data_IF_121367668371
#
_entry.id   IF_121367668371
#
_cell.length_a   1.000
_cell.length_b   1.000
_cell.length_c   1.000
_cell.angle_alpha   90.00
_cell.angle_beta   90.00
_cell.angle_gamma   90.00
#
_symmetry.space_group_name_H-M   'P 1'
#
loop_
_entity.id
_entity.type
_entity.pdbx_description
1 polymer ?
#
# COMPACT_ATOMS: atom_id res chain seq x y z
N UNK A 1 -22.29 -58.85 -7.48
CA UNK A 1 -22.23 -58.02 -6.34
C UNK A 1 -21.41 -57.08 -6.17
N UNK A 2 -21.61 -56.32 -6.76
CA UNK A 2 -22.05 -54.48 -6.95
C UNK A 2 -20.88 -54.16 -7.07
N UNK A 3 -20.29 -53.23 -7.49
CA UNK A 3 -19.20 -52.38 -7.03
C UNK A 3 -19.73 -50.95 -7.52
N UNK A 4 -18.85 -50.21 -6.94
CA UNK A 4 -19.32 -48.44 -6.65
C UNK A 4 -18.55 -48.02 -7.13
N UNK A 5 -18.73 -47.35 -8.39
CA UNK A 5 -18.02 -46.61 -9.15
C UNK A 5 -18.15 -44.94 -8.19
N UNK A 6 -17.31 -43.94 -7.60
CA UNK A 6 -17.49 -42.78 -7.16
C UNK A 6 -17.03 -42.20 -8.34
N UNK A 7 -17.83 -41.50 -9.78
CA UNK A 7 -17.19 -40.26 -10.33
C UNK A 7 -17.93 -39.21 -9.64
N UNK A 8 -17.20 -38.38 -9.03
CA UNK A 8 -17.16 -37.19 -9.09
C UNK A 8 -17.47 -36.02 -9.68
N UNK A 9 -18.11 -34.93 -10.39
CA UNK A 9 -18.14 -34.11 -11.19
C UNK A 9 -16.95 -33.06 -10.94
N UNK A 10 -16.26 -32.49 -11.85
CA UNK A 10 -15.15 -31.88 -12.38
C UNK A 10 -15.95 -30.79 -12.65
N UNK A 11 -16.19 -29.52 -11.64
CA UNK A 11 -16.56 -28.66 -12.25
C UNK A 11 -15.38 -28.08 -12.59
N UNK A 12 -15.95 -27.56 -14.01
CA UNK A 12 -14.69 -26.77 -14.40
C UNK A 12 -14.42 -25.39 -14.22
N UNK A 13 -13.58 -24.92 -13.47
CA UNK A 13 -13.29 -23.25 -13.28
C UNK A 13 -12.90 -22.63 -15.10
N UNK A 14 -13.63 -22.54 -15.37
CA UNK A 14 -13.74 -21.34 -16.36
C UNK A 14 -13.80 -20.02 -15.82
N UNK A 15 -12.55 -19.39 -15.53
CA UNK A 15 -12.09 -18.00 -15.47
C UNK A 15 -12.32 -17.12 -16.34
N UNK A 16 -13.77 -16.92 -16.81
CA UNK A 16 -14.51 -15.71 -17.63
C UNK A 16 -14.33 -14.30 -17.23
N UNK A 17 -13.21 -13.51 -18.09
CA UNK A 17 -13.15 -12.11 -17.46
C UNK A 17 -14.25 -11.55 -16.69
N UNK A 18 -14.26 -10.81 -15.28
CA UNK A 18 -15.22 -10.63 -14.25
C UNK A 18 -15.56 -9.36 -15.13
N UNK A 19 -16.80 -9.24 -15.70
CA UNK A 19 -17.61 -7.91 -15.75
C UNK A 19 -18.17 -7.20 -14.36
N UNK A 20 -17.98 -5.84 -14.28
CA UNK A 20 -17.97 -5.18 -12.87
C UNK A 20 -18.90 -5.79 -12.14
N UNK A 21 -18.51 -6.40 -10.89
CA UNK A 21 -19.40 -7.33 -9.90
C UNK A 21 -20.55 -5.75 -9.39
N UNK A 22 -22.12 -6.60 -9.81
CA UNK A 22 -22.70 -5.70 -9.43
C UNK A 22 -22.64 -5.85 -7.93
N UNK A 23 -23.00 -4.67 -6.91
CA UNK A 23 -23.27 -5.05 -5.48
C UNK A 23 -24.09 -5.94 -5.40
N UNK A 24 -24.00 -6.82 -4.37
CA UNK A 24 -24.90 -7.82 -4.02
C UNK A 24 -26.21 -7.24 -3.24
N UNK A 25 -27.38 -7.52 -3.74
CA UNK A 25 -28.97 -7.44 -2.95
C UNK A 25 -28.64 -7.38 -1.59
N UNK A 26 -28.60 -8.05 -1.20
CA UNK A 26 -28.22 -8.33 0.64
C UNK A 26 -27.27 -7.16 1.33
N UNK A 27 -26.30 -6.46 0.14
CA UNK A 27 -25.85 -5.46 0.86
C UNK A 27 -26.60 -4.15 1.19
N UNK A 28 -27.35 -3.77 -0.38
CA UNK A 28 -28.18 -2.71 -0.10
C UNK A 28 -29.42 -2.70 0.89
N UNK A 29 -29.84 -4.03 1.08
CA UNK A 29 -30.89 -4.33 2.64
C UNK A 29 -30.23 -4.25 3.62
N UNK A 30 -28.85 -4.31 3.73
CA UNK A 30 -28.25 -3.82 5.08
C UNK A 30 -28.29 -2.57 4.91
N UNK A 31 -27.60 -2.11 4.35
CA UNK A 31 -27.86 -0.45 4.37
C UNK A 31 -28.76 0.18 4.52
N UNK A 32 -30.24 -0.34 3.92
CA UNK A 32 -31.38 0.33 3.81
C UNK A 32 -31.69 0.39 5.38
N UNK A 33 -31.28 -0.89 6.04
CA UNK A 33 -31.56 -1.18 7.79
C UNK A 33 -30.96 -0.24 8.50
N UNK A 34 -30.05 0.47 8.03
CA UNK A 34 -29.44 1.67 8.45
C UNK A 34 -29.54 2.88 8.30
N UNK A 35 -30.30 3.34 7.60
CA UNK A 35 -30.65 4.46 7.05
C UNK A 35 -29.75 4.33 5.59
N UNK A 36 -28.85 3.99 5.79
CA UNK A 36 -27.52 4.33 4.67
C UNK A 36 -28.33 4.05 3.24
N UNK A 37 -27.79 4.90 2.27
CA UNK A 37 -28.26 4.67 0.35
C UNK A 37 -26.99 3.82 -0.21
N UNK A 38 -26.76 2.78 0.09
CA UNK A 38 -25.51 2.19 -0.49
C UNK A 38 -25.35 2.35 -2.23
N UNK A 39 -26.49 2.71 -2.92
CA UNK A 39 -26.15 3.04 -4.77
C UNK A 39 -26.19 4.66 -4.22
N UNK A 40 -26.40 5.58 -3.69
CA UNK A 40 -25.95 6.60 -3.67
C UNK A 40 -24.59 6.90 -3.05
N UNK A 41 -24.12 6.39 -2.07
CA UNK A 41 -23.08 6.66 -1.92
C UNK A 41 -21.83 5.83 -2.60
N UNK A 42 -22.38 4.41 -3.48
CA UNK A 42 -21.82 4.12 -4.82
C UNK A 42 -21.37 5.14 -5.78
N UNK A 43 -22.62 6.14 -5.90
CA UNK A 43 -22.58 6.82 -7.37
C UNK A 43 -21.53 7.78 -7.31
N UNK A 44 -21.79 8.56 -5.89
CA UNK A 44 -20.54 9.58 -4.79
C UNK A 44 -19.27 9.02 -5.22
N UNK A 45 -19.02 8.07 -5.05
CA UNK A 45 -17.18 7.29 -5.15
C UNK A 45 -17.24 7.30 -6.40
N UNK A 46 -17.60 6.76 -7.59
CA UNK A 46 -18.01 6.80 -8.84
C UNK A 46 -17.03 7.54 -9.49
N UNK A 47 -18.39 8.90 -9.30
CA UNK A 47 -18.15 10.68 -9.48
C UNK A 47 -16.90 10.79 -8.96
N UNK A 48 -16.40 10.60 -7.51
CA UNK A 48 -15.53 11.39 -6.92
C UNK A 48 -14.03 10.75 -7.93
N UNK A 49 -13.67 9.27 -8.03
CA UNK A 49 -12.69 8.33 -8.68
C UNK A 49 -12.62 9.40 -9.99
N UNK A 50 -14.01 9.52 -11.01
CA UNK A 50 -13.47 10.05 -12.35
C UNK A 50 -12.92 11.60 -11.90
N UNK A 51 -13.27 12.31 -10.98
CA UNK A 51 -13.17 14.07 -11.04
C UNK A 51 -11.39 13.67 -10.45
N UNK A 52 -10.93 12.56 -9.62
CA UNK A 52 -9.88 12.76 -9.00
C UNK A 52 -8.50 12.37 -10.07
N UNK A 53 -8.92 11.58 -11.05
CA UNK A 53 -8.21 10.79 -12.59
C UNK A 53 -7.97 12.11 -13.81
N UNK A 54 -9.15 13.33 -13.31
CA UNK A 54 -9.26 14.45 -14.11
C UNK A 54 -8.20 15.52 -13.33
N UNK A 55 -8.04 15.73 -12.09
CA UNK A 55 -7.41 16.23 -11.16
C UNK A 55 -5.86 16.14 -10.95
N UNK A 56 -5.28 15.10 -12.02
CA UNK A 56 -3.94 15.02 -11.86
C UNK A 56 -3.82 16.24 -12.62
N UNK A 57 -3.25 17.34 -12.18
CA UNK A 57 -2.13 18.54 -12.83
C UNK A 57 -1.60 18.61 -14.01
N UNK A 58 -1.39 18.03 -14.84
CA UNK A 58 -0.54 18.19 -15.86
C UNK A 58 -1.59 19.30 -17.31
N UNK A 59 -0.85 19.90 -17.83
CA UNK A 59 -0.86 20.67 -18.97
C UNK A 59 -1.69 19.64 -20.16
N UNK A 60 -2.33 19.98 -20.74
CA UNK A 60 -3.20 19.22 -21.80
C UNK A 60 -2.29 18.43 -22.67
N UNK A 61 -1.09 19.38 -22.98
CA UNK A 61 0.39 18.65 -23.42
C UNK A 61 1.05 17.16 -22.64
N UNK A 62 0.91 17.52 -21.59
CA UNK A 62 1.48 16.13 -20.49
C UNK A 62 0.07 14.73 -20.84
N UNK A 63 -1.01 14.99 -20.51
CA UNK A 63 -1.93 14.57 -21.26
C UNK A 63 -1.50 13.70 -22.35
N UNK A 64 -1.67 14.29 -23.29
CA UNK A 64 -1.49 14.10 -24.64
C UNK A 64 0.14 13.22 -24.74
N UNK A 65 0.80 13.93 -24.12
CA UNK A 65 2.06 13.13 -24.61
C UNK A 65 2.03 11.99 -23.69
N UNK A 66 1.88 11.27 -22.26
CA UNK A 66 1.38 10.52 -21.68
C UNK A 66 0.78 9.35 -22.28
N UNK A 67 -0.28 9.55 -23.01
CA UNK A 67 -0.98 9.19 -23.94
C UNK A 67 -0.87 8.34 -25.24
N UNK A 68 0.49 9.22 -25.76
CA UNK A 68 0.90 8.62 -26.54
C UNK A 68 2.40 7.76 -26.63
N UNK A 69 2.80 7.96 -25.17
CA UNK A 69 3.91 6.95 -25.13
C UNK A 69 2.56 5.62 -24.39
N UNK A 70 1.92 5.44 -23.64
CA UNK A 70 1.22 4.08 -23.71
C UNK A 70 0.85 3.73 -24.61
N UNK A 71 0.20 4.26 -25.62
CA UNK A 71 -0.19 3.56 -27.19
C UNK A 71 1.08 3.23 -28.06
N UNK A 72 2.27 3.91 -27.73
CA UNK A 72 3.54 3.59 -28.21
C UNK A 72 4.24 1.87 -27.69
N UNK A 73 3.89 2.37 -26.40
CA UNK A 73 4.04 0.78 -25.29
C UNK A 73 3.54 -0.50 -26.09
N UNK A 74 2.01 -0.22 -25.69
CA UNK A 74 1.39 -0.68 -26.46
C UNK A 74 1.25 -1.77 -27.82
N UNK A 75 1.77 -0.86 -28.62
CA UNK A 75 2.25 -1.07 -30.30
C UNK A 75 3.28 -1.94 -30.15
N UNK A 76 4.27 -1.44 -29.37
CA UNK A 76 5.48 -2.56 -29.42
C UNK A 76 4.96 -3.74 -28.20
N UNK A 77 4.35 -3.39 -27.24
CA UNK A 77 3.67 -5.44 -27.14
C UNK A 77 3.29 -6.34 -27.97
N UNK A 78 2.53 -5.30 -28.54
CA UNK A 78 1.94 -6.36 -29.50
C UNK A 78 2.35 -6.95 -30.84
N UNK A 79 3.84 -6.14 -31.14
CA UNK A 79 4.89 -6.50 -32.38
C UNK A 79 6.01 -7.59 -31.40
N UNK A 80 6.15 -7.43 -30.38
CA UNK A 80 6.78 -8.50 -29.69
C UNK A 80 5.99 -9.18 -29.34
N UNK A 81 4.93 -9.40 -29.29
CA UNK A 81 3.93 -11.07 -29.16
C UNK A 81 3.94 -11.59 -30.39
N UNK A 82 4.15 -10.78 -31.35
CA UNK A 82 3.91 -11.86 -32.55
C UNK A 82 5.10 -12.27 -33.64
N UNK A 83 6.29 -11.78 -32.75
CA UNK A 83 7.41 -12.13 -33.12
C UNK A 83 7.83 -13.25 -32.38
N UNK A 84 6.87 -13.78 -31.75
CA UNK A 84 6.77 -14.86 -30.65
C UNK A 84 8.29 -14.93 -29.92
N UNK A 85 8.57 -13.48 -29.69
CA UNK A 85 9.54 -13.21 -28.59
C UNK A 85 8.66 -12.79 -27.10
N UNK A 86 8.98 -14.06 -26.03
CA UNK A 86 8.05 -13.59 -24.94
C UNK A 86 9.27 -12.68 -24.31
N UNK A 87 8.55 -11.31 -24.44
CA UNK A 87 8.83 -10.16 -23.58
C UNK A 87 9.37 -10.51 -22.12
N UNK A 88 10.76 -10.54 -21.92
CA UNK A 88 11.17 -10.67 -20.61
C UNK A 88 10.39 -9.46 -19.24
N UNK A 89 9.46 -10.27 -19.00
CA UNK A 89 9.31 -9.13 -17.62
C UNK A 89 10.15 -8.92 -16.71
N UNK A 90 10.54 -7.58 -17.33
CA UNK A 90 12.28 -6.81 -16.62
C UNK A 90 10.74 -6.81 -14.62
N UNK A 91 11.28 -7.82 -14.34
CA UNK A 91 11.13 -7.72 -13.07
C UNK A 91 11.09 -6.23 -12.72
N UNK A 92 9.99 -5.54 -12.54
CA UNK A 92 10.91 -4.40 -11.97
C UNK A 92 11.07 -4.73 -10.61
N UNK A 93 12.33 -3.66 -9.47
CA UNK A 93 12.70 -4.20 -8.57
C UNK A 93 11.75 -3.95 -7.80
N UNK A 94 10.86 -4.30 -7.12
CA UNK A 94 9.60 -4.43 -6.58
C UNK A 94 9.84 -3.77 -4.99
N UNK A 95 10.35 -2.46 -4.87
CA UNK A 95 9.44 -2.15 -3.67
C UNK A 95 10.28 -3.04 -2.29
N UNK A 96 11.34 -3.28 -2.62
CA UNK A 96 11.74 -3.88 -1.02
C UNK A 96 12.36 -3.19 -0.38
N UNK A 97 13.19 -1.53 -0.50
CA UNK A 97 13.59 -0.43 0.71
C UNK A 97 12.70 -0.69 1.12
N UNK A 98 11.33 -0.53 1.34
CA UNK A 98 10.93 0.26 1.90
C UNK A 98 10.17 -1.05 3.31
N UNK A 99 10.47 -2.13 3.06
CA UNK A 99 10.34 -3.09 4.37
C UNK A 99 11.02 -2.59 5.23
N UNK A 100 12.43 -2.20 5.24
CA UNK A 100 13.42 -2.54 5.48
C UNK A 100 13.59 -1.28 6.83
N UNK A 101 12.41 -0.56 6.48
CA UNK A 101 12.99 1.04 7.81
C UNK A 101 11.62 0.19 8.37
N UNK A 102 10.86 -0.15 8.49
CA UNK A 102 9.63 -0.72 9.77
C UNK A 102 10.42 -1.48 10.71
N UNK A 103 10.99 -2.63 10.11
CA UNK A 103 11.81 -3.54 10.75
C UNK A 103 12.60 -3.32 12.37
N UNK A 104 13.20 -1.69 11.62
CA UNK A 104 14.20 -1.09 12.53
C UNK A 104 12.91 0.09 13.68
N UNK A 105 12.21 -0.13 13.43
CA UNK A 105 10.84 0.95 14.87
C UNK A 105 10.45 0.44 15.54
N UNK A 106 10.07 0.99 16.77
CA UNK A 106 10.03 0.47 17.92
C UNK A 106 9.22 1.57 18.88
N UNK A 107 7.63 0.89 19.41
CA UNK A 107 7.42 1.73 19.61
C UNK A 107 7.73 1.39 21.66
N UNK A 108 7.68 2.87 22.44
CA UNK A 108 7.57 2.70 23.43
C UNK A 108 6.50 2.40 24.70
N UNK A 109 6.55 1.19 24.76
CA UNK A 109 5.27 0.20 25.52
C UNK A 109 4.71 1.14 26.99
N UNK A 110 5.64 1.86 27.13
CA UNK A 110 4.56 2.87 28.31
C UNK A 110 3.96 3.83 28.21
N UNK A 111 4.52 4.78 26.99
CA UNK A 111 3.31 5.80 26.37
C UNK A 111 2.46 5.37 25.13
N UNK A 112 2.76 3.75 24.62
CA UNK A 112 2.01 3.32 23.76
C UNK A 112 2.40 4.40 22.23
N UNK A 113 3.90 4.45 22.18
CA UNK A 113 4.29 5.33 20.70
C UNK A 113 4.03 6.93 20.83
N UNK A 114 3.33 7.37 21.97
CA UNK A 114 2.33 8.89 22.17
C UNK A 114 3.50 9.60 22.54
N UNK A 115 4.70 9.38 23.07
CA UNK A 115 5.79 10.36 23.84
C UNK A 115 5.21 11.23 25.40
N UNK A 116 3.17 10.73 25.40
CA UNK A 116 3.13 11.84 26.36
C UNK A 116 2.26 10.47 27.13
N UNK A 117 2.78 10.73 28.47
CA UNK A 117 1.94 9.77 30.04
C UNK A 117 0.85 10.32 30.10
N UNK A 118 -0.24 10.06 30.44
CA UNK A 118 -1.20 11.06 31.40
C UNK A 118 -1.49 10.53 32.73
N UNK A 119 -1.31 11.04 33.47
CA UNK A 119 -1.65 10.60 34.78
C UNK A 119 -2.55 11.55 35.60
N UNK A 120 -3.65 10.52 36.57
CA UNK A 120 -4.98 11.24 37.07
C UNK A 120 -3.90 11.76 38.56
N UNK A 121 -4.04 13.10 38.87
CA UNK A 121 -3.90 14.42 39.97
C UNK A 121 -4.96 14.66 40.59
N UNK A 122 -5.23 14.20 41.88
CA UNK A 122 -7.04 14.62 42.39
C UNK A 122 -8.41 14.07 41.16
N UNK A 123 -8.26 15.22 40.63
CA UNK A 123 -9.71 15.67 39.85
C UNK A 123 -9.10 16.06 38.75
N UNK A 124 -7.86 16.01 38.44
CA UNK A 124 -7.69 16.60 36.86
C UNK A 124 -6.39 15.39 36.80
N UNK A 125 -6.04 15.60 35.04
CA UNK A 125 -5.88 15.06 34.05
C UNK A 125 -4.49 15.52 33.77
N UNK A 126 -3.33 15.24 34.12
CA UNK A 126 -2.02 15.90 33.68
C UNK A 126 -1.26 15.18 32.75
N UNK A 127 -0.71 15.84 31.94
CA UNK A 127 -0.27 15.60 30.66
C UNK A 127 1.36 15.22 30.69
N UNK A 128 2.04 14.33 30.37
CA UNK A 128 3.67 14.85 31.13
C UNK A 128 4.25 13.86 30.11
N UNK A 129 5.49 14.42 29.77
CA UNK A 129 6.44 13.59 28.66
C UNK A 129 7.01 12.58 28.86
N UNK A 130 6.76 11.09 28.66
CA UNK A 130 7.03 9.85 28.97
C UNK A 130 8.60 9.58 29.34
N UNK A 131 9.25 9.51 30.23
CA UNK A 131 10.30 9.43 30.85
C UNK A 131 11.48 8.51 29.97
N UNK A 132 10.61 7.69 29.73
CA UNK A 132 11.34 6.57 28.55
C UNK A 132 11.94 7.05 27.38
N UNK A 133 11.07 6.89 26.79
CA UNK A 133 11.14 7.96 25.70
C UNK A 133 11.94 9.09 25.14
N UNK A 134 11.39 9.92 26.51
CA UNK A 134 11.82 11.90 26.55
C UNK A 134 10.65 12.38 25.79
N UNK A 135 9.71 11.72 25.41
CA UNK A 135 8.27 12.34 24.77
C UNK A 135 8.40 12.43 23.45
N UNK A 136 9.34 11.00 22.64
CA UNK A 136 8.86 11.30 21.10
C UNK A 136 8.17 10.06 21.38
N UNK A 137 8.03 8.79 22.41
CA UNK A 137 7.28 8.12 21.50
C UNK A 137 7.58 6.99 20.49
N UNK A 138 8.33 6.77 19.55
CA UNK A 138 8.80 6.52 18.68
C UNK A 138 10.41 5.97 19.04
N UNK A 139 11.27 5.22 18.66
CA UNK A 139 12.47 5.08 18.91
C UNK A 139 13.12 3.87 17.35
N UNK A 140 13.89 4.07 17.15
CA UNK A 140 14.84 3.70 16.21
C UNK A 140 15.88 2.45 16.81
N UNK A 141 16.12 1.38 16.06
CA UNK A 141 16.89 0.83 16.31
C UNK A 141 18.38 0.90 15.34
N UNK A 142 19.26 1.12 16.22
CA UNK A 142 20.62 1.33 15.57
C UNK A 142 20.98 0.33 14.97
N UNK A 143 22.38 0.40 14.17
CA UNK A 143 22.83 -1.14 13.38
C UNK A 143 23.42 -1.83 15.01
N UNK A 144 23.76 -1.38 15.94
CA UNK A 144 24.66 -1.53 17.24
C UNK A 144 23.53 -1.89 18.18
N UNK A 145 22.04 -2.15 17.96
CA UNK A 145 21.14 -2.84 18.75
C UNK A 145 20.97 -1.07 19.66
N UNK A 146 21.65 -0.05 19.98
CA UNK A 146 20.91 0.98 20.33
C UNK A 146 19.99 1.40 19.82
N UNK A 147 18.67 2.46 21.16
CA UNK A 147 17.55 2.74 20.46
C UNK A 147 18.49 4.42 20.59
N UNK A 148 17.62 4.88 19.29
CA UNK A 148 18.16 6.34 18.49
C UNK A 148 16.74 6.75 18.43
N UNK A 149 16.87 8.21 18.80
CA UNK A 149 15.89 9.12 18.38
C UNK A 149 15.55 9.44 17.23
N UNK A 150 14.84 9.75 16.37
CA UNK A 150 13.92 9.88 15.35
C UNK A 150 15.10 11.37 14.91
N UNK A 151 15.04 12.31 15.57
CA UNK A 151 16.47 13.35 15.37
C UNK A 151 17.79 12.60 15.06
N UNK A 152 18.06 11.99 15.56
CA UNK A 152 19.46 11.40 15.70
C UNK A 152 19.75 10.53 14.16
N UNK A 153 18.35 9.80 14.38
CA UNK A 153 18.54 8.55 13.09
C UNK A 153 18.47 8.88 11.56
N UNK A 154 18.13 10.10 11.05
CA UNK A 154 18.23 10.57 10.17
C UNK A 154 19.66 10.79 9.57
N UNK A 155 20.34 11.28 10.08
CA UNK A 155 21.99 11.44 9.88
C UNK A 155 22.95 10.08 9.30
N UNK A 156 22.22 9.28 9.68
CA UNK A 156 22.38 7.82 9.36
C UNK A 156 22.72 7.17 8.62
N UNK A 157 21.45 7.59 7.68
CA UNK A 157 20.71 6.88 6.01
C UNK A 157 21.64 8.03 5.29
N UNK A 158 22.43 8.96 5.55
CA UNK A 158 23.36 9.61 4.24
C UNK A 158 24.59 9.11 3.91
N UNK A 159 25.10 7.92 4.90
CA UNK A 159 26.54 7.43 4.80
C UNK A 159 26.56 6.21 4.12
N UNK A 160 25.56 6.08 3.00
CA UNK A 160 25.61 4.56 2.01
C UNK A 160 25.68 5.30 1.13
N UNK A 161 26.62 5.93 0.58
CA UNK A 161 26.91 6.45 -0.54
C UNK A 161 28.10 6.66 -0.98
N UNK A 162 29.20 6.68 -2.18
CA UNK A 162 30.86 6.36 -2.17
C UNK A 162 31.57 5.84 -1.18
N UNK A 163 31.61 4.38 -1.76
CA UNK A 163 32.84 3.61 -1.85
C UNK A 163 33.11 2.36 -2.63
N UNK A 164 32.80 2.96 -4.22
CA UNK A 164 33.11 2.13 -4.99
C UNK A 164 34.21 3.21 -5.77
N UNK A 165 35.14 3.44 -5.68
CA UNK A 165 36.43 3.69 -6.33
C UNK A 165 38.10 3.34 -5.36
N UNK A 166 38.69 2.42 -6.58
CA UNK A 166 39.81 1.57 -6.29
C UNK A 166 39.82 0.32 -5.96
N UNK A 167 39.98 -0.31 -7.04
CA UNK A 167 40.68 -1.35 -7.07
C UNK A 167 41.28 -1.74 -8.47
N UNK A 168 42.57 -1.24 -8.68
CA UNK A 168 43.35 -1.18 -10.13
C UNK A 168 44.07 -2.50 -9.77
#
# INVERSE_FOLDING_TARGET
MSGFNENLPNTGNSAAPRAASSIGEDVIAAGASVGVDVEKLRNKYLSQKLVNNLTVGGSEDEIKLKQQLQDAQRMRNLEARSNGEIPEVDEFPKKIETKKRLDNLIICSRCGGQGIVKQNYNFQIRESNCVECEGEGILYKGLNGVLLKPSEGESLSLIHTHNLSLIH
#
